data_IF_849437337465
#
_entry.id   IF_849437337465
#
_cell.length_a   1.000
_cell.length_b   1.000
_cell.length_c   1.000
_cell.angle_alpha   90.00
_cell.angle_beta   90.00
_cell.angle_gamma   90.00
#
_symmetry.space_group_name_H-M   'P 1'
#
loop_
_entity.id
_entity.type
_entity.pdbx_description
1 polymer ?
#
# COMPACT_ATOMS: atom_id res chain seq x y z
N UNK A 1 -5.35 10.69 -12.42
CA UNK A 1 -4.72 10.65 -10.96
C UNK A 1 -3.47 9.82 -10.50
N UNK A 2 -2.61 10.35 -9.48
CA UNK A 2 -1.40 9.32 -9.13
C UNK A 2 -1.92 8.41 -8.14
N UNK A 3 -0.87 6.89 -7.93
CA UNK A 3 -1.45 6.12 -7.15
C UNK A 3 -1.43 6.56 -5.70
N UNK A 4 -0.06 7.06 -6.01
CA UNK A 4 0.04 7.90 -4.05
C UNK A 4 -0.95 8.58 -3.86
N UNK A 5 -1.20 9.19 -4.54
CA UNK A 5 -2.56 10.31 -4.11
C UNK A 5 -4.23 9.82 -4.02
N UNK A 6 -4.47 8.85 -4.53
CA UNK A 6 -5.45 7.79 -3.98
C UNK A 6 -5.19 7.01 -2.88
N UNK A 7 -4.03 6.24 -2.48
CA UNK A 7 -3.41 5.91 -1.07
C UNK A 7 -3.39 6.81 -0.29
N UNK A 8 -3.16 7.37 -0.46
CA UNK A 8 -3.16 8.73 0.55
C UNK A 8 -4.58 9.30 0.84
N UNK A 9 -5.40 9.80 -0.08
CA UNK A 9 -6.61 10.06 0.16
C UNK A 9 -7.86 8.43 0.84
N UNK A 10 -7.08 7.86 0.82
CA UNK A 10 -7.57 5.82 1.16
C UNK A 10 -7.84 6.53 2.89
N UNK A 11 -6.74 7.05 3.44
CA UNK A 11 -5.99 7.22 4.33
C UNK A 11 -5.27 6.25 5.05
N UNK A 12 -4.21 5.44 4.41
CA UNK A 12 -3.64 4.61 4.38
C UNK A 12 -2.49 4.82 4.72
N UNK A 13 -1.68 5.95 4.42
CA UNK A 13 -0.47 6.67 5.40
C UNK A 13 -0.33 6.10 7.01
N UNK A 14 0.71 5.43 6.88
CA UNK A 14 1.47 4.98 8.39
C UNK A 14 0.03 3.47 8.87
N UNK A 15 -0.40 3.04 7.74
CA UNK A 15 -1.05 1.79 7.94
C UNK A 15 0.27 0.86 7.48
N UNK A 16 -0.04 -0.60 8.23
CA UNK A 16 0.97 -1.39 8.65
C UNK A 16 0.36 -2.61 8.72
N UNK A 17 0.89 -3.94 8.41
CA UNK A 17 0.80 -4.84 8.32
C UNK A 17 2.23 -5.89 8.55
N UNK A 18 2.26 -6.31 9.67
CA UNK A 18 3.41 -7.00 10.15
C UNK A 18 5.00 -5.75 10.29
N UNK A 19 5.89 -6.50 9.80
CA UNK A 19 6.52 -4.77 9.46
C UNK A 19 6.81 -4.14 8.63
N UNK A 20 5.34 -4.42 7.12
CA UNK A 20 5.30 -3.28 6.18
C UNK A 20 5.01 -2.03 6.52
N UNK A 21 4.57 -1.09 6.11
CA UNK A 21 4.28 -0.40 6.47
C UNK A 21 3.92 1.43 5.27
N UNK A 22 2.80 1.75 5.15
CA UNK A 22 2.80 2.71 3.87
C UNK A 22 3.36 4.27 4.33
N UNK A 23 4.15 4.72 3.53
CA UNK A 23 4.89 5.85 4.23
C UNK A 23 4.58 7.07 4.96
N UNK A 24 4.62 7.66 6.03
CA UNK A 24 4.08 8.60 6.23
C UNK A 24 4.21 9.80 5.04
N UNK A 25 5.55 9.95 4.65
CA UNK A 25 6.20 10.88 3.61
C UNK A 25 5.16 11.00 1.96
N UNK A 26 5.65 9.78 1.38
CA UNK A 26 4.99 9.70 0.07
C UNK A 26 4.04 8.19 0.42
N UNK A 27 2.91 8.02 0.56
CA UNK A 27 2.16 7.10 0.34
C UNK A 27 1.78 6.18 -0.78
N UNK A 28 2.51 6.06 -2.25
CA UNK A 28 2.98 5.38 -2.91
C UNK A 28 4.52 4.50 -2.98
N UNK A 29 5.23 4.40 -1.82
CA UNK A 29 6.27 3.65 -0.57
C UNK A 29 6.02 3.14 0.09
N UNK A 30 5.72 1.75 0.12
CA UNK A 30 6.11 0.59 1.36
C UNK A 30 7.33 0.69 1.76
N UNK A 31 7.46 0.95 3.57
CA UNK A 31 9.02 1.21 4.18
C UNK A 31 8.76 0.00 4.82
N UNK A 32 10.18 -0.97 5.56
CA UNK A 32 9.95 -2.05 6.16
C UNK A 32 10.28 -1.25 7.26
N UNK A 33 10.01 -1.42 8.31
CA UNK A 33 9.80 -0.76 9.56
C UNK A 33 11.29 -2.08 10.51
N UNK A 34 12.08 -3.06 10.27
CA UNK A 34 12.93 -3.76 10.57
C UNK A 34 12.80 -5.12 9.59
N UNK A 35 11.65 -6.04 10.79
CA UNK A 35 11.55 -7.05 9.96
C UNK A 35 10.59 -7.57 9.10
N UNK A 36 10.36 -6.73 7.88
CA UNK A 36 9.46 -6.54 7.47
C UNK A 36 9.51 -8.09 6.72
N UNK A 37 8.22 -8.78 6.22
CA UNK A 37 8.52 -10.06 5.42
C UNK A 37 7.82 -9.88 4.21
N UNK A 38 8.21 -10.70 2.90
CA UNK A 38 7.10 -10.32 1.88
C UNK A 38 6.21 -10.50 2.15
N UNK A 39 5.87 -11.63 3.15
CA UNK A 39 3.99 -11.98 3.22
C UNK A 39 3.41 -10.49 3.85
N UNK A 40 4.16 -9.63 4.37
CA UNK A 40 3.29 -8.63 4.95
C UNK A 40 3.64 -7.39 3.70
N UNK A 41 4.69 -7.56 3.14
CA UNK A 41 4.20 -6.58 1.79
C UNK A 41 3.12 -6.69 1.13
N UNK A 42 3.09 -8.18 0.50
CA UNK A 42 2.05 -8.63 -0.25
C UNK A 42 0.71 -8.44 0.74
N UNK A 43 0.35 -8.51 1.61
CA UNK A 43 -0.90 -8.15 2.38
C UNK A 43 -0.94 -7.00 2.49
N UNK A 44 -0.21 -5.90 2.75
CA UNK A 44 -0.15 -4.44 2.67
C UNK A 44 -0.97 -3.73 1.51
N UNK A 45 0.33 -4.74 -0.19
CA UNK A 45 -0.50 -4.11 -1.14
C UNK A 45 -1.91 -4.64 -1.13
N UNK A 46 -2.57 -5.50 -0.89
CA UNK A 46 -3.58 -6.33 -1.25
C UNK A 46 -4.65 -4.95 -0.21
N UNK A 47 -4.14 -5.33 0.41
CA UNK A 47 -5.01 -3.98 1.56
C UNK A 47 -5.49 -2.73 0.89
N UNK A 48 -4.16 -1.97 0.50
CA UNK A 48 -4.38 -0.91 -0.18
C UNK A 48 -4.96 -0.98 -1.23
N UNK A 49 -5.13 -2.11 -2.38
CA UNK A 49 -5.85 -2.35 -3.67
C UNK A 49 -7.45 -2.69 -3.09
N UNK A 50 -7.63 -3.14 -2.19
CA UNK A 50 -8.83 -3.07 -1.62
C UNK A 50 -9.43 -2.18 -1.39
N UNK A 51 -8.62 -1.03 -0.16
CA UNK A 51 -9.45 -0.25 0.49
C UNK A 51 -9.65 1.29 -1.40
N UNK A 52 -8.54 1.08 -2.07
CA UNK A 52 -8.76 2.11 -2.94
C UNK A 52 -9.74 1.68 -3.57
N UNK A 53 -10.58 0.56 -4.38
CA UNK A 53 -11.40 -0.52 -5.01
C UNK A 53 -12.63 0.20 -4.04
N UNK A 54 -12.88 0.30 -3.33
CA UNK A 54 -13.89 0.37 -2.32
C UNK A 54 -14.47 2.02 -2.35
N UNK A 55 -13.12 2.69 -2.19
CA UNK A 55 -13.85 3.92 -1.54
C UNK A 55 -13.64 4.59 -3.00
N UNK A 56 -12.97 4.14 -4.51
CA UNK A 56 -13.07 5.51 -5.63
C UNK A 56 -13.23 4.77 -6.90
N UNK A 57 -13.95 3.20 -6.72
CA UNK A 57 -14.53 2.26 -7.76
C UNK A 57 -12.96 2.10 -8.81
N UNK A 58 -11.88 2.63 -8.24
CA UNK A 58 -10.58 2.14 -9.32
C UNK A 58 -9.86 0.62 -8.81
N UNK A 59 -9.45 0.46 -9.47
CA UNK A 59 -8.69 -1.11 -9.34
C UNK A 59 -7.38 -0.44 -9.87
N UNK A 60 -6.23 -0.61 -8.61
CA UNK A 60 -4.85 -0.44 -9.05
C UNK A 60 -4.05 -2.28 -9.33
N UNK A 61 -3.01 -1.30 -10.66
CA UNK A 61 -2.22 -2.55 -10.74
C UNK A 61 -1.13 -2.92 -10.13
N UNK A 62 -0.34 -4.16 -9.75
CA UNK A 62 0.53 -3.78 -9.18
C UNK A 62 1.95 -3.64 -10.45
N UNK A 63 2.58 -3.24 -10.04
CA UNK A 63 4.13 -2.72 -11.08
C UNK A 63 5.19 -3.42 -10.36
N UNK A 64 4.81 -4.27 -9.49
CA UNK A 64 6.35 -4.88 -8.90
C UNK A 64 6.02 -6.26 -9.47
N UNK A 65 7.42 -6.98 -10.30
CA UNK A 65 7.22 -8.32 -10.23
C UNK A 65 7.22 -9.05 -8.62
N UNK A 66 6.89 -9.85 -8.83
CA UNK A 66 6.80 -11.10 -7.63
C UNK A 66 7.16 -11.89 -8.35
N UNK A 67 8.14 -12.88 -7.69
CA UNK A 67 9.32 -14.10 -8.20
C UNK A 67 9.21 -15.12 -6.95
#
# INVERSE_FOLDING_TARGET
QSAGRLIDEAGLKGHAVGGAMVSHKHANFIVNRGDARAADVLELIELIRERVRSRFQIALELEVKVW
#
